data_IF_753383581877
#
_entry.id   IF_753383581877
#
_cell.length_a   1.000
_cell.length_b   1.000
_cell.length_c   1.000
_cell.angle_alpha   90.00
_cell.angle_beta   90.00
_cell.angle_gamma   90.00
#
_symmetry.space_group_name_H-M   'P 1'
#
loop_
_entity.id
_entity.type
_entity.pdbx_description
1 polymer ?
#
# COMPACT_ATOMS: atom_id res chain seq x y z
N UNK A 1 -17.57 19.97 -17.55
CA UNK A 1 -17.90 20.22 -15.93
C UNK A 1 -17.22 18.50 -16.16
N UNK A 2 -15.98 18.33 -14.77
CA UNK A 2 -16.00 17.16 -14.60
C UNK A 2 -16.72 15.91 -14.42
N UNK A 3 -16.83 14.74 -14.73
CA UNK A 3 -17.58 13.41 -14.51
C UNK A 3 -17.48 13.59 -13.42
N UNK A 4 -18.35 13.14 -12.61
CA UNK A 4 -18.61 11.88 -11.19
C UNK A 4 -18.03 11.30 -11.63
N UNK A 5 -17.11 10.88 -10.75
CA UNK A 5 -16.39 9.09 -10.40
C UNK A 5 -16.99 8.34 -8.78
N UNK A 6 -17.28 7.17 -8.91
CA UNK A 6 -18.10 6.57 -7.56
C UNK A 6 -16.33 5.58 -7.50
N UNK A 7 -16.50 4.47 -6.10
CA UNK A 7 -15.64 3.35 -5.82
C UNK A 7 -17.49 2.41 -6.06
N UNK A 8 -17.15 1.47 -6.98
CA UNK A 8 -18.38 0.41 -6.42
C UNK A 8 -17.80 -0.57 -6.32
N UNK A 9 -16.43 -1.29 -6.24
CA UNK A 9 -16.62 -2.37 -5.53
C UNK A 9 -14.86 -2.41 -5.05
N UNK A 10 -14.37 -3.32 -4.30
CA UNK A 10 -13.51 -3.33 -3.21
C UNK A 10 -13.33 -4.70 -3.53
N UNK A 11 -11.56 -5.17 -3.53
CA UNK A 11 -10.95 -6.28 -2.92
C UNK A 11 -10.18 -6.02 -1.97
N UNK A 12 -9.56 -7.25 -1.09
CA UNK A 12 -8.57 -7.39 -0.46
C UNK A 12 -8.36 -8.94 -0.42
N UNK A 13 -6.48 -8.88 -0.41
CA UNK A 13 -6.00 -10.24 0.28
C UNK A 13 -5.92 -10.23 1.43
N UNK A 14 -6.45 -11.58 1.96
CA UNK A 14 -5.78 -11.30 4.07
C UNK A 14 -4.03 -10.96 4.20
N UNK A 15 -3.95 -9.77 5.12
CA UNK A 15 -2.65 -9.34 5.71
C UNK A 15 -1.85 -10.50 6.30
N UNK A 16 -0.98 -11.17 5.63
CA UNK A 16 -0.27 -12.04 6.67
C UNK A 16 1.31 -11.47 6.02
N UNK A 17 2.51 -12.04 7.16
CA UNK A 17 4.10 -11.50 7.43
C UNK A 17 4.55 -12.51 6.17
N UNK A 18 3.70 -13.59 5.70
CA UNK A 18 4.43 -14.37 4.35
C UNK A 18 3.49 -15.23 3.90
N UNK A 19 3.46 -14.99 2.33
CA UNK A 19 2.07 -16.04 1.55
C UNK A 19 3.38 -16.50 0.51
N UNK A 20 3.81 -17.98 1.18
CA UNK A 20 4.59 -18.94 -0.03
C UNK A 20 3.49 -19.34 -0.60
N UNK A 21 2.51 -19.72 -0.61
CA UNK A 21 0.96 -20.13 -1.20
C UNK A 21 0.85 -19.24 -1.92
N UNK A 22 1.23 -18.53 -2.79
CA UNK A 22 0.91 -17.44 -4.04
C UNK A 22 2.28 -16.67 -4.04
N UNK A 23 2.08 -16.62 -5.77
CA UNK A 23 2.95 -15.73 -6.78
C UNK A 23 2.33 -14.19 -6.72
N UNK A 24 2.87 -13.55 -7.11
CA UNK A 24 2.66 -12.13 -7.09
C UNK A 24 1.30 -11.56 -8.28
N UNK A 25 1.35 -12.82 -9.16
CA UNK A 25 0.23 -13.03 -10.25
C UNK A 25 -1.06 -13.27 -9.51
N UNK A 26 -0.90 -14.38 -8.43
CA UNK A 26 -2.06 -14.93 -8.03
C UNK A 26 -2.85 -14.41 -6.75
N UNK A 27 -1.67 -13.43 -6.19
CA UNK A 27 -2.28 -12.66 -5.20
C UNK A 27 -2.68 -11.24 -5.31
N UNK A 28 -2.31 -10.85 -6.83
CA UNK A 28 -2.99 -9.66 -7.95
C UNK A 28 -4.71 -10.01 -8.14
N UNK A 29 -4.50 -11.49 -8.74
CA UNK A 29 -6.06 -12.28 -8.74
C UNK A 29 -7.08 -12.13 -7.86
N UNK A 30 -6.39 -12.71 -6.62
CA UNK A 30 -7.26 -12.93 -5.50
C UNK A 30 -8.16 -11.38 -5.40
N UNK A 31 -7.44 -10.13 -5.24
CA UNK A 31 -8.08 -9.11 -4.85
C UNK A 31 -8.98 -8.65 -5.82
N UNK A 32 -8.49 -8.89 -7.02
CA UNK A 32 -9.27 -8.32 -8.48
C UNK A 32 -10.61 -8.92 -8.69
N UNK A 33 -10.35 -10.86 -8.36
CA UNK A 33 -11.46 -11.46 -8.41
C UNK A 33 -12.38 -10.55 -7.04
N UNK A 34 -11.94 -10.41 -5.62
CA UNK A 34 -12.89 -9.91 -4.76
C UNK A 34 -13.60 -8.75 -5.04
N UNK A 35 -13.06 -7.48 -5.66
CA UNK A 35 -13.47 -6.79 -5.65
C UNK A 35 -14.45 -6.43 -7.14
N UNK A 36 -14.57 -7.08 -8.08
CA UNK A 36 -15.20 -7.86 -9.30
C UNK A 36 -16.18 -8.48 -8.46
N UNK A 37 -16.01 -9.16 -7.77
CA UNK A 37 -17.68 -9.89 -7.08
C UNK A 37 -18.36 -8.76 -6.12
N UNK A 38 -17.56 -8.25 -5.26
CA UNK A 38 -18.47 -7.05 -4.60
C UNK A 38 -19.12 -5.52 -5.17
N UNK A 39 -19.05 -5.84 -6.50
CA UNK A 39 -19.99 -5.20 -7.47
C UNK A 39 -20.56 -5.75 -8.78
N UNK A 40 -20.82 -7.41 -8.17
CA UNK A 40 -21.46 -8.02 -9.49
C UNK A 40 -20.99 -8.17 -10.97
N UNK A 41 -19.64 -7.31 -11.02
CA UNK A 41 -18.97 -6.82 -12.39
C UNK A 41 -18.22 -8.37 -12.80
N UNK A 42 -17.39 -8.34 -14.05
CA UNK A 42 -16.56 -9.24 -14.63
C UNK A 42 -15.98 -8.38 -15.33
N UNK A 43 -14.33 -8.81 -15.29
CA UNK A 43 -13.34 -8.68 -15.95
C UNK A 43 -13.32 -7.93 -17.81
N UNK A 44 -14.30 -8.29 -18.65
CA UNK A 44 -14.85 -7.79 -19.48
C UNK A 44 -15.41 -6.42 -19.56
N UNK A 45 -16.23 -5.87 -18.54
CA UNK A 45 -16.80 -4.94 -18.40
C UNK A 45 -15.52 -3.85 -17.31
N UNK A 46 -14.50 -4.00 -17.89
CA UNK A 46 -13.44 -2.98 -17.29
C UNK A 46 -12.53 -2.66 -18.35
N UNK A 47 -12.56 -1.20 -18.67
CA UNK A 47 -12.15 -1.02 -20.17
C UNK A 47 -10.63 -0.47 -19.54
N UNK A 48 -10.14 -0.30 -18.72
CA UNK A 48 -8.29 -0.16 -18.18
C UNK A 48 -8.03 -0.23 -16.78
N UNK A 49 -6.66 -0.45 -16.72
CA UNK A 49 -5.56 -0.96 -15.48
C UNK A 49 -5.23 0.37 -14.52
N UNK A 50 -5.24 0.11 -13.74
CA UNK A 50 -4.16 1.29 -13.02
C UNK A 50 -3.42 0.66 -11.91
N UNK A 51 -2.08 0.16 -12.20
CA UNK A 51 -1.38 -0.74 -11.23
C UNK A 51 -0.29 -0.30 -10.43
N UNK A 52 0.03 -0.05 -9.01
CA UNK A 52 1.16 0.61 -8.50
C UNK A 52 1.54 -0.74 -7.39
N UNK A 53 3.40 -0.62 -7.89
CA UNK A 53 3.93 -1.30 -7.25
C UNK A 53 5.44 -0.48 -7.09
N UNK A 54 6.18 -0.81 -6.07
CA UNK A 54 7.44 -0.21 -5.83
C UNK A 54 8.40 -0.91 -6.77
N UNK A 55 8.49 -1.82 -7.23
CA UNK A 55 9.80 -2.53 -7.62
C UNK A 55 10.43 -3.00 -6.99
N UNK A 56 10.53 -2.81 -5.50
CA UNK A 56 11.58 -3.19 -4.90
C UNK A 56 12.07 -4.55 -4.03
N UNK A 57 10.94 -4.95 -4.25
CA UNK A 57 10.65 -5.90 -2.98
C UNK A 57 11.27 -6.96 -3.52
N UNK A 58 10.34 -7.33 -5.16
CA UNK A 58 10.00 -8.83 -5.47
C UNK A 58 11.01 -8.70 -6.67
N UNK A 59 11.80 -7.66 -6.63
CA UNK A 59 12.92 -7.40 -7.94
C UNK A 59 12.95 -7.54 -9.23
N UNK A 60 11.36 -7.33 -9.49
CA UNK A 60 10.83 -7.27 -10.54
C UNK A 60 10.68 -6.18 -11.27
N UNK A 61 11.50 -5.93 -12.30
CA UNK A 61 11.00 -3.98 -13.13
C UNK A 61 9.62 -4.72 -13.97
N UNK A 62 9.06 -3.59 -14.21
CA UNK A 62 8.21 -3.76 -15.36
C UNK A 62 6.58 -4.28 -14.96
N UNK A 63 6.24 -4.37 -13.77
CA UNK A 63 5.10 -5.21 -13.11
C UNK A 63 4.17 -5.05 -13.43
N UNK A 64 3.96 -4.18 -14.40
CA UNK A 64 2.67 -3.57 -15.47
C UNK A 64 2.25 -5.23 -16.35
N UNK A 65 3.73 -4.74 -17.04
CA UNK A 65 3.69 -6.11 -18.36
C UNK A 65 3.80 -7.74 -17.22
N UNK A 66 4.35 -7.73 -16.34
CA UNK A 66 4.59 -9.18 -15.91
C UNK A 66 2.86 -9.66 -15.19
N UNK A 67 2.15 -8.56 -14.77
CA UNK A 67 1.23 -8.73 -14.22
C UNK A 67 -0.28 -8.94 -14.93
N UNK A 68 -0.22 -8.72 -16.16
CA UNK A 68 -1.28 -8.72 -17.31
C UNK A 68 -2.51 -9.63 -16.80
N UNK A 69 -1.62 -10.67 -17.00
CA UNK A 69 -2.70 -11.93 -16.51
C UNK A 69 -3.91 -11.97 -15.27
N UNK A 70 -2.78 -11.66 -13.81
CA UNK A 70 -3.54 -11.69 -12.65
C UNK A 70 -4.20 -10.64 -12.70
N UNK A 71 -3.86 -9.02 -13.38
CA UNK A 71 -4.40 -7.89 -13.33
C UNK A 71 -5.90 -7.84 -14.16
N UNK A 72 -5.53 -8.72 -15.13
CA UNK A 72 -6.86 -8.86 -15.97
C UNK A 72 -6.73 -7.70 -17.43
N UNK A 73 -5.85 -7.31 -17.47
CA UNK A 73 -5.50 -6.10 -18.75
C UNK A 73 -5.01 -7.07 -19.55
N UNK A 74 -5.07 -8.19 -20.25
CA UNK A 74 -5.58 -8.74 -21.22
C UNK A 74 -6.19 -7.62 -22.41
N UNK A 75 -5.07 -7.09 -23.38
CA UNK A 75 -6.15 -6.76 -24.36
C UNK A 75 -6.71 -5.44 -24.04
N UNK A 76 -6.28 -4.93 -22.60
CA UNK A 76 -6.60 -3.60 -22.42
C UNK A 76 -5.67 -2.46 -22.18
N UNK A 77 -5.68 -1.44 -22.30
CA UNK A 77 -4.79 -0.11 -21.79
C UNK A 77 -4.17 -0.63 -20.02
N UNK A 78 -2.79 -0.78 -19.75
CA UNK A 78 -3.06 -0.53 -18.39
C UNK A 78 -1.66 0.85 -18.43
N UNK A 79 -1.63 1.18 -17.17
CA UNK A 79 -0.73 2.46 -16.55
C UNK A 79 0.05 1.80 -15.12
N UNK A 80 1.11 2.13 -14.89
CA UNK A 80 1.46 1.55 -13.81
C UNK A 80 2.07 3.51 -12.89
N UNK A 81 2.07 3.18 -11.88
CA UNK A 81 1.81 4.96 -11.07
C UNK A 81 3.08 3.98 -10.01
N UNK A 82 3.93 4.54 -9.54
CA UNK A 82 4.60 4.29 -8.74
C UNK A 82 5.65 5.80 -8.10
N UNK A 83 5.27 6.14 -6.19
CA UNK A 83 5.61 7.28 -6.09
C UNK A 83 5.65 6.94 -4.43
N UNK A 84 6.99 5.92 -4.21
CA UNK A 84 7.33 5.58 -3.07
C UNK A 84 6.07 5.07 -2.47
N UNK A 85 6.18 5.55 -1.03
CA UNK A 85 4.72 4.95 0.38
C UNK A 85 3.54 5.59 0.08
N UNK A 86 3.11 6.77 -0.65
CA UNK A 86 2.13 7.30 -1.18
C UNK A 86 1.28 6.44 -3.06
N UNK A 87 2.23 5.39 -3.40
CA UNK A 87 2.09 4.39 -4.42
C UNK A 87 0.43 3.95 -4.53
N UNK A 88 -0.11 3.67 -2.87
CA UNK A 88 -1.36 3.21 -3.05
C UNK A 88 -2.46 4.50 -3.64
N UNK A 89 -2.17 5.94 -2.79
CA UNK A 89 -2.95 6.92 -2.73
C UNK A 89 -2.82 7.24 -4.36
N UNK A 90 -1.83 7.09 -4.71
CA UNK A 90 -1.51 7.71 -6.35
C UNK A 90 -1.80 7.14 -7.03
N UNK A 91 -2.20 5.34 -7.09
CA UNK A 91 -3.19 4.59 -8.07
C UNK A 91 -4.49 5.29 -7.69
N UNK A 92 -5.05 5.40 -6.81
CA UNK A 92 -6.62 5.42 -6.70
C UNK A 92 -6.91 6.80 -7.29
N UNK A 93 -6.09 7.99 -7.08
CA UNK A 93 -6.17 9.47 -7.67
C UNK A 93 -5.71 9.13 -9.79
N UNK A 94 -4.84 8.27 -10.03
CA UNK A 94 -4.93 7.85 -11.66
C UNK A 94 -5.89 7.44 -11.79
N UNK A 95 -6.62 6.41 -11.42
CA UNK A 95 -7.85 5.89 -11.73
C UNK A 95 -9.31 6.69 -12.08
N UNK A 96 -9.07 8.03 -10.70
CA UNK A 96 -10.05 8.66 -10.94
C UNK A 96 -9.48 9.48 -12.27
N UNK A 97 -8.58 10.17 -12.65
CA UNK A 97 -8.45 10.84 -13.30
C UNK A 97 -8.65 10.27 -14.98
N UNK A 98 -8.57 9.19 -14.85
CA UNK A 98 -8.82 8.38 -16.34
C UNK A 98 -10.72 7.94 -16.56
N UNK A 99 -11.45 8.11 -15.00
CA UNK A 99 -13.08 7.64 -15.51
C UNK A 99 -13.28 9.39 -15.89
N UNK A 100 -12.75 10.10 -14.50
CA UNK A 100 -12.99 12.25 -14.93
C UNK A 100 -12.94 12.84 -15.93
N UNK A 101 -12.17 11.90 -16.93
CA UNK A 101 -11.41 12.46 -18.10
C UNK A 101 -12.59 12.15 -19.62
N UNK A 102 -13.31 11.24 -18.89
CA UNK A 102 -13.98 10.70 -20.04
C UNK A 102 -13.94 9.68 -21.20
N UNK A 103 -12.37 9.41 -20.96
CA UNK A 103 -12.16 8.25 -21.88
C UNK A 103 -12.28 6.73 -21.52
N UNK A 104 -12.31 6.50 -20.41
CA UNK A 104 -12.74 5.28 -19.83
C UNK A 104 -13.76 5.33 -18.58
N UNK A 105 -15.04 4.58 -18.35
CA UNK A 105 -16.20 4.05 -17.89
C UNK A 105 -15.81 3.79 -17.05
N UNK A 106 -14.81 2.61 -16.77
CA UNK A 106 -14.90 1.20 -15.90
C UNK A 106 -13.12 1.13 -15.60
N UNK A 107 -12.91 1.54 -14.44
CA UNK A 107 -10.92 1.46 -14.29
C UNK A 107 -11.09 0.54 -12.79
N UNK A 108 -10.09 -0.65 -13.26
CA UNK A 108 -9.75 -1.54 -11.88
C UNK A 108 -8.23 -0.58 -11.67
N UNK A 109 -7.99 0.01 -10.01
CA UNK A 109 -7.18 0.30 -9.54
C UNK A 109 -6.57 -0.64 -8.30
N UNK A 110 -5.21 -1.00 -8.81
CA UNK A 110 -4.99 -2.57 -8.02
C UNK A 110 -3.40 -1.56 -7.31
N UNK A 111 -3.04 -2.07 -6.35
CA UNK A 111 -2.35 -1.25 -5.42
C UNK A 111 -1.55 -2.67 -4.72
N UNK A 112 -0.27 -3.39 -5.43
CA UNK A 112 -0.15 -4.68 -4.59
C UNK A 112 1.49 -4.26 -4.02
N UNK A 113 1.95 -5.60 -3.05
CA UNK A 113 3.40 -5.56 -2.83
C UNK A 113 3.56 -6.91 -1.76
N UNK A 114 4.77 -7.93 -2.09
CA UNK A 114 5.20 -9.14 -1.70
C UNK A 114 6.41 -9.08 -0.60
N UNK A 115 6.34 -7.68 0.25
CA UNK A 115 7.47 -7.40 0.47
C UNK A 115 8.56 -8.72 1.32
N UNK A 116 7.70 -9.56 1.46
CA UNK A 116 8.78 -11.09 2.29
C UNK A 116 9.35 -11.56 1.22
N UNK A 117 9.66 -11.28 -0.06
CA UNK A 117 9.95 -11.92 -0.82
C UNK A 117 11.87 -11.51 -0.98
N UNK A 118 11.70 -10.54 -0.42
CA UNK A 118 13.05 -9.67 0.00
C UNK A 118 13.87 -9.19 1.34
N UNK A 119 14.87 -8.67 1.53
CA UNK A 119 14.73 -8.03 2.66
C UNK A 119 14.05 -6.78 2.62
N UNK A 120 13.30 -6.36 3.30
CA UNK A 120 12.26 -4.80 3.48
C UNK A 120 13.65 -3.81 3.36
N UNK A 121 14.28 -4.02 4.54
CA UNK A 121 15.28 -2.77 4.92
C UNK A 121 15.85 -2.64 3.80
N UNK A 122 16.68 -3.58 3.26
CA UNK A 122 17.64 -3.06 2.02
C UNK A 122 17.16 -2.86 0.85
N UNK A 123 15.62 -3.01 0.64
CA UNK A 123 14.91 -2.54 -0.27
C UNK A 123 14.57 -1.10 -0.40
N UNK A 124 13.73 -0.97 1.00
CA UNK A 124 13.59 0.76 0.88
C UNK A 124 14.97 1.42 1.01
N UNK A 125 15.91 1.09 1.77
CA UNK A 125 17.39 1.96 1.60
C UNK A 125 17.46 2.62 0.12
N UNK A 126 17.20 1.80 -1.00
CA UNK A 126 17.66 1.82 -2.73
C UNK A 126 16.30 2.98 -3.19
N UNK A 127 15.50 3.85 -2.06
CA UNK A 127 14.67 5.05 -2.34
C UNK A 127 15.77 6.20 -2.22
N UNK A 128 16.56 5.71 -1.59
CA UNK A 128 17.16 7.13 -0.95
C UNK A 128 18.42 7.30 -1.73
N UNK A 129 19.11 8.81 -2.49
CA UNK A 129 19.81 8.71 -3.10
C UNK A 129 21.11 8.02 -2.88
N UNK A 130 22.01 7.92 -4.16
CA UNK A 130 22.96 6.54 -3.65
C UNK A 130 24.28 7.72 -3.44
N UNK A 131 24.49 8.78 -3.68
CA UNK A 131 25.62 9.72 -3.73
C UNK A 131 25.63 10.40 -2.09
N UNK A 132 24.34 10.51 -1.65
CA UNK A 132 24.15 11.69 -0.87
C UNK A 132 23.58 11.19 0.71
N UNK A 133 22.07 10.27 0.15
CA UNK A 133 21.63 10.04 1.20
C UNK A 133 21.88 8.71 1.65
N UNK A 134 21.81 7.58 0.73
CA UNK A 134 21.94 5.98 1.06
C UNK A 134 23.15 5.54 1.98
N UNK A 135 24.14 5.95 2.40
CA UNK A 135 25.33 5.96 3.04
C UNK A 135 24.51 6.21 4.50
N UNK A 136 23.62 7.08 5.09
CA UNK A 136 23.50 7.30 6.25
C UNK A 136 21.92 7.29 6.38
N UNK A 137 21.47 6.70 5.36
CA UNK A 137 19.61 5.84 5.48
C UNK A 137 19.68 4.37 6.32
N UNK A 138 19.54 4.55 7.34
CA UNK A 138 19.16 3.15 7.88
C UNK A 138 18.17 2.50 7.92
N UNK A 139 17.05 2.50 7.13
CA UNK A 139 15.94 2.68 6.64
C UNK A 139 14.16 3.45 6.74
N UNK A 140 13.52 2.92 6.82
CA UNK A 140 12.31 4.17 7.26
C UNK A 140 12.28 4.17 8.58
N UNK A 141 12.55 2.98 9.49
CA UNK A 141 11.67 3.12 10.26
C UNK A 141 12.71 4.54 11.57
N UNK A 142 14.25 4.32 11.41
CA UNK A 142 15.15 5.39 11.90
C UNK A 142 15.09 7.10 11.37
N UNK A 143 14.77 6.68 9.46
CA UNK A 143 14.60 7.92 8.94
C UNK A 143 13.18 8.83 9.62
N UNK A 144 12.09 7.99 9.62
CA UNK A 144 10.72 8.53 10.74
C UNK A 144 10.62 8.68 12.15
N UNK A 145 11.49 8.22 12.44
CA UNK A 145 12.01 8.59 13.75
C UNK A 145 12.63 10.26 14.19
N UNK A 146 13.84 10.13 12.98
CA UNK A 146 14.33 11.30 13.11
C UNK A 146 12.89 12.94 12.62
N UNK A 147 12.32 12.55 11.96
CA UNK A 147 10.77 12.95 11.75
C UNK A 147 10.24 13.78 12.84
N UNK A 148 10.09 12.11 13.24
CA UNK A 148 8.81 12.53 14.45
C UNK A 148 9.42 13.22 15.57
N UNK A 149 10.91 13.07 16.08
CA UNK A 149 11.70 14.06 17.23
C UNK A 149 11.53 15.60 16.57
N UNK A 150 11.51 15.27 15.53
CA UNK A 150 11.49 17.10 14.72
C UNK A 150 10.02 17.50 15.29
N UNK A 151 9.28 16.81 14.86
CA UNK A 151 7.63 17.33 14.85
C UNK A 151 7.59 17.39 16.50
N UNK A 152 7.73 16.59 17.26
CA UNK A 152 7.17 16.48 18.80
C UNK A 152 8.03 18.01 19.44
N UNK A 153 9.24 18.08 19.10
CA UNK A 153 10.20 19.47 19.48
C UNK A 153 8.84 20.84 18.62
N UNK A 154 8.92 20.47 17.69
CA UNK A 154 8.14 22.05 17.02
C UNK A 154 7.00 21.97 17.27
N UNK A 155 5.96 21.31 18.02
CA UNK A 155 4.18 20.88 18.10
C UNK A 155 3.97 20.44 19.52
N UNK A 156 4.79 20.12 20.27
CA UNK A 156 4.60 19.51 22.00
C UNK A 156 4.14 18.50 21.68
N UNK A 157 3.90 17.34 20.19
CA UNK A 157 3.33 16.22 20.56
C UNK A 157 4.52 15.55 21.31
N UNK A 158 3.55 14.44 21.79
CA UNK A 158 4.03 13.20 22.66
C UNK A 158 4.46 11.81 22.13
N UNK A 159 5.04 10.44 23.02
CA UNK A 159 5.09 9.62 22.13
C UNK A 159 3.27 8.72 22.76
N UNK A 160 2.51 9.67 23.81
CA UNK A 160 1.15 9.26 24.50
C UNK A 160 0.40 9.59 23.51
N UNK A 161 0.69 10.55 22.57
CA UNK A 161 -0.08 10.75 21.13
C UNK A 161 -0.35 10.27 20.40
N UNK A 162 0.94 9.40 20.05
CA UNK A 162 1.41 8.72 18.89
C UNK A 162 0.33 6.83 19.30
N UNK A 163 1.06 6.59 21.02
CA UNK A 163 0.07 5.50 21.22
C UNK A 163 -1.07 5.58 21.23
N UNK A 164 -1.82 6.96 20.74
CA UNK A 164 -3.61 7.05 20.71
C UNK A 164 -3.72 6.47 19.04
N UNK A 165 -2.96 7.19 18.45
CA UNK A 165 -3.42 6.90 17.08
C UNK A 165 -3.37 4.90 16.86
N UNK A 166 -2.20 4.47 17.29
CA UNK A 166 -1.93 3.30 16.90
C UNK A 166 -2.98 2.46 17.46
N UNK A 167 -3.72 2.80 19.20
CA UNK A 167 -4.78 1.88 19.76
C UNK A 167 -6.13 2.29 18.65
N UNK A 168 -6.20 3.74 18.13
CA UNK A 168 -7.25 4.29 17.19
C UNK A 168 -7.48 3.08 15.68
N UNK A 169 -6.34 3.00 15.59
CA UNK A 169 -6.09 2.53 14.33
C UNK A 169 -6.13 0.71 14.46
N UNK A 170 -5.52 0.24 15.76
CA UNK A 170 -6.29 -1.45 16.27
C UNK A 170 -7.23 -1.47 16.46
N UNK A 171 -8.10 -0.64 16.57
CA UNK A 171 -9.71 -0.71 17.15
C UNK A 171 -10.29 -0.71 16.05
N UNK A 172 -10.11 0.12 14.53
CA UNK A 172 -10.68 0.22 13.45
C UNK A 172 -10.19 -1.64 12.71
N UNK A 173 -9.23 -1.66 13.06
CA UNK A 173 -8.88 -3.17 12.25
C UNK A 173 -9.72 -4.54 12.86
N UNK A 174 -10.22 -4.27 13.97
CA UNK A 174 -10.89 -5.23 14.19
C UNK A 174 -12.27 -5.91 13.22
N UNK A 175 -12.77 -4.66 13.37
CA UNK A 175 -13.90 -4.86 11.79
C UNK A 175 -13.50 -4.73 10.56
N UNK A 176 -11.97 -5.13 10.34
CA UNK A 176 -11.57 -5.75 8.89
C UNK A 176 -10.60 -6.69 9.21
N UNK A 177 -12.00 -8.12 8.29
CA UNK A 177 -11.73 -9.39 8.78
C UNK A 177 -10.29 -9.55 7.69
N UNK A 178 -9.54 -8.83 7.01
CA UNK A 178 -8.66 -9.62 5.88
C UNK A 178 -7.00 -8.49 7.15
N UNK A 179 -7.59 -7.81 7.93
CA UNK A 179 -6.22 -7.37 8.69
C UNK A 179 -5.43 -8.32 9.63
N UNK A 180 -4.05 -7.82 9.42
CA UNK A 180 -3.36 -9.01 10.37
C UNK A 180 -3.21 -9.20 11.62
N UNK A 181 -3.34 -7.69 12.44
CA UNK A 181 -3.34 -7.43 13.41
C UNK A 181 -4.84 -7.07 14.64
N UNK A 182 -5.42 -7.57 14.29
CA UNK A 182 -7.11 -8.23 15.16
C UNK A 182 -7.04 -8.39 16.86
N UNK A 183 -6.47 -7.22 17.07
CA UNK A 183 -5.99 -7.70 18.49
C UNK A 183 -6.48 -6.36 19.52
N UNK A 184 -7.46 -5.92 19.72
CA UNK A 184 -7.11 -4.53 21.07
C UNK A 184 -5.93 -4.54 21.71
N UNK A 185 -5.56 -3.14 21.89
CA UNK A 185 -4.97 -3.08 22.74
C UNK A 185 -4.62 -1.64 22.98
N UNK A 186 -4.00 -1.36 24.62
CA UNK A 186 -4.41 -0.18 25.41
C UNK A 186 -2.93 0.73 25.06
N UNK A 187 -2.47 1.88 25.19
CA UNK A 187 -1.83 3.25 25.54
C UNK A 187 -0.77 2.57 26.02
N UNK A 188 -1.24 2.02 27.31
CA UNK A 188 -0.14 1.44 28.30
C UNK A 188 0.13 0.42 27.59
N UNK A 189 0.11 -0.61 26.60
CA UNK A 189 0.61 -1.61 25.49
C UNK A 189 1.54 -1.09 25.09
N UNK A 190 1.62 0.04 24.19
CA UNK A 190 2.32 0.43 23.54
C UNK A 190 3.60 1.27 23.86
N UNK A 191 3.08 1.93 25.06
CA UNK A 191 3.97 2.96 26.31
C UNK A 191 4.99 1.44 26.52
N UNK A 192 5.04 0.24 26.84
CA UNK A 192 5.16 -0.79 27.27
C UNK A 192 5.84 -1.37 26.00
N UNK A 193 5.85 -1.05 24.87
CA UNK A 193 6.47 -1.82 23.58
C UNK A 193 7.83 -1.48 23.68
N UNK A 194 9.15 -2.66 23.15
CA UNK A 194 10.23 -1.92 23.01
C UNK A 194 10.35 -0.73 21.95
N UNK A 195 11.27 0.16 22.44
CA UNK A 195 11.86 0.97 21.92
C UNK A 195 13.03 0.42 20.24
N UNK A 196 12.31 1.12 18.79
CA UNK A 196 12.98 0.58 17.98
C UNK A 196 13.73 1.61 17.49
N UNK A 197 13.84 3.14 17.46
CA UNK A 197 14.32 4.24 17.50
C UNK A 197 13.48 5.15 17.89
N UNK A 198 14.27 6.17 18.92
CA UNK A 198 13.48 7.10 19.67
C UNK A 198 12.94 8.33 18.44
N UNK A 199 11.99 8.17 18.92
CA UNK A 199 10.86 8.49 19.82
C UNK A 199 10.06 7.17 19.30
N UNK A 200 9.74 6.29 18.24
CA UNK A 200 9.14 5.38 17.83
C UNK A 200 9.37 3.59 18.57
N UNK A 201 8.35 3.35 19.15
CA UNK A 201 8.30 2.15 19.87
C UNK A 201 7.84 0.74 18.45
#
# INVERSE_FOLDING_TARGET
MSRRVAIVGTGQTDHRSHRPDVNGREMIYEAVKRALADCESSIQDIDAVVIGNMDHFESINYVDTWSVEGSGAVMKPIMKVTTGGTTGTSVAIAAYYHVASGLFDRVLAIGWEKNSESDTTAAIITCSDPIWDRFSYSGAIPSLATEASAYMKQYGATQEDAARVAVRDRTHALNNPHAHLRKPITVEDVMASPMLAYPIK
#
